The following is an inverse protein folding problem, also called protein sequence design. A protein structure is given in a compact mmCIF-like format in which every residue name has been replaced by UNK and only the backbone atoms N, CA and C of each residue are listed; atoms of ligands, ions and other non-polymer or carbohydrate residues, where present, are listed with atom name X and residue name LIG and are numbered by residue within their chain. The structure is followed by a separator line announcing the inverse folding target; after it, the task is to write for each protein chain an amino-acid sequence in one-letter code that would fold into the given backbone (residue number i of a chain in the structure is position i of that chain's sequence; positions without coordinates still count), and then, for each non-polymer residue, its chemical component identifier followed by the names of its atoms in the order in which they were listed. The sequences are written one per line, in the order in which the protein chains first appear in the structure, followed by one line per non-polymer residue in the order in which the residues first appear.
data_IF_685898717328
#
_entry.id   IF_685898717328
#
_cell.length_a   1.000
_cell.length_b   1.000
_cell.length_c   1.000
_cell.angle_alpha   90.00
_cell.angle_beta   90.00
_cell.angle_gamma   90.00
#
_symmetry.space_group_name_H-M   'P 1'
#
loop_
_entity.id
_entity.type
_entity.pdbx_description
1 polymer ?
#
# COMPACT_ATOMS: atom_id res chain seq x y z
N UNK A 1 19.96 -31.67 4.22
CA UNK A 1 20.75 -30.41 4.14
C UNK A 1 20.09 -29.16 4.20
N UNK A 2 20.05 -28.74 5.68
CA UNK A 2 19.15 -27.63 5.73
C UNK A 2 19.29 -25.83 5.48
N UNK A 3 18.25 -25.66 4.53
CA UNK A 3 18.44 -24.62 4.09
C UNK A 3 17.23 -23.88 5.00
N UNK A 4 18.25 -23.65 6.09
CA UNK A 4 17.03 -22.37 6.98
C UNK A 4 16.63 -21.71 6.12
N UNK A 5 14.96 -21.34 6.10
CA UNK A 5 14.65 -20.54 5.87
C UNK A 5 14.92 -19.66 6.79
N UNK A 6 15.95 -18.19 6.18
CA UNK A 6 15.67 -17.08 7.21
C UNK A 6 14.73 -16.59 6.74
N UNK A 7 13.45 -16.16 7.56
CA UNK A 7 12.63 -15.52 7.79
C UNK A 7 12.86 -13.91 7.76
N UNK A 8 12.92 -13.71 6.61
CA UNK A 8 13.12 -12.39 6.19
C UNK A 8 12.78 -11.36 7.03
N UNK A 9 13.05 -10.22 8.05
CA UNK A 9 11.62 -9.45 8.66
C UNK A 9 11.28 -8.77 8.02
N UNK A 10 11.37 -8.05 7.19
CA UNK A 10 10.52 -7.30 5.86
C UNK A 10 9.43 -8.21 5.16
N UNK A 11 9.13 -9.32 5.37
CA UNK A 11 8.37 -10.28 5.42
C UNK A 11 7.29 -10.95 6.55
N UNK A 12 7.84 -10.21 7.38
CA UNK A 12 6.89 -10.60 8.83
C UNK A 12 5.41 -9.57 8.85
N UNK A 13 4.56 -10.62 9.49
CA UNK A 13 3.09 -10.07 9.56
C UNK A 13 3.40 -9.09 10.32
N UNK A 14 4.03 -8.70 11.35
CA UNK A 14 4.01 -7.69 12.30
C UNK A 14 4.42 -6.17 11.57
N UNK A 15 5.68 -6.57 10.27
CA UNK A 15 5.72 -5.49 9.75
C UNK A 15 4.39 -5.03 8.41
N UNK A 16 4.01 -6.17 8.27
CA UNK A 16 2.61 -5.58 7.56
C UNK A 16 1.30 -5.09 8.11
N UNK A 17 1.18 -5.97 9.28
CA UNK A 17 0.42 -5.09 10.26
C UNK A 17 0.41 -3.50 10.32
N UNK A 18 1.73 -3.06 10.78
CA UNK A 18 2.06 -1.21 11.21
C UNK A 18 1.83 -1.12 9.48
N UNK A 19 2.07 -1.17 8.41
CA UNK A 19 2.59 -0.73 6.95
C UNK A 19 0.90 -1.00 6.73
N UNK A 20 0.02 -1.44 7.03
CA UNK A 20 -1.44 -1.55 6.90
C UNK A 20 -2.17 -0.68 7.81
N UNK A 21 -1.69 -0.09 8.94
CA UNK A 21 -2.21 0.82 9.88
C UNK A 21 -2.45 2.14 9.58
N UNK A 22 -0.59 1.95 9.22
CA UNK A 22 -0.13 3.53 8.56
C UNK A 22 -0.80 3.73 6.81
N UNK A 23 -0.91 3.01 5.94
CA UNK A 23 -1.78 3.10 5.10
C UNK A 23 -3.16 3.17 5.14
N UNK A 24 -4.15 2.78 6.00
CA UNK A 24 -5.07 3.21 6.48
C UNK A 24 -5.45 4.39 6.78
N UNK A 25 -4.71 4.81 7.97
CA UNK A 25 -4.64 5.85 8.28
C UNK A 25 -4.36 7.48 7.11
N UNK A 26 -3.05 6.98 6.73
CA UNK A 26 -3.44 7.63 5.33
C UNK A 26 -4.18 7.99 4.01
N UNK A 27 -4.89 6.87 4.19
CA UNK A 27 -6.44 6.78 3.36
C UNK A 27 -7.43 7.73 3.72
N UNK A 28 -7.86 7.59 5.40
CA UNK A 28 -8.59 8.23 5.74
C UNK A 28 -8.08 9.65 6.18
N UNK A 29 -7.12 9.62 6.04
CA UNK A 29 -6.55 11.35 6.73
C UNK A 29 -6.47 11.92 4.98
N UNK A 30 -6.02 11.45 4.05
CA UNK A 30 -6.38 12.13 2.70
C UNK A 30 -7.55 12.56 2.13
N UNK A 31 -8.89 11.67 2.79
CA UNK A 31 -10.03 11.28 2.25
C UNK A 31 -10.61 12.98 3.11
N UNK A 32 -10.49 13.00 4.45
CA UNK A 32 -10.88 13.80 5.64
C UNK A 32 -10.48 15.03 5.51
N UNK A 33 -9.15 15.15 4.84
CA UNK A 33 -8.76 16.24 5.61
C UNK A 33 -8.15 17.01 4.34
N UNK A 34 -7.86 16.38 3.03
CA UNK A 34 -7.52 16.75 1.77
C UNK A 34 -8.01 17.02 0.70
N UNK A 35 -9.22 16.49 0.41
CA UNK A 35 -9.97 17.00 -0.35
C UNK A 35 -10.44 15.83 -1.42
N UNK A 36 -10.95 15.05 0.22
CA UNK A 36 -11.36 13.52 -0.51
C UNK A 36 -10.52 12.89 -1.36
N UNK A 37 -10.00 12.37 -1.37
CA UNK A 37 -8.74 11.62 -2.26
C UNK A 37 -8.37 10.88 -1.37
N UNK A 38 -8.60 9.39 -2.18
CA UNK A 38 -7.77 8.12 -1.43
C UNK A 38 -6.19 8.28 -1.75
N UNK A 39 -5.43 7.93 -1.05
CA UNK A 39 -4.05 7.89 -1.39
C UNK A 39 -3.75 6.77 -1.48
N UNK A 40 -3.87 5.31 -1.07
CA UNK A 40 -4.28 3.63 -1.45
C UNK A 40 -5.04 3.21 -2.06
N UNK A 41 -6.46 3.49 -2.40
CA UNK A 41 -7.74 2.73 -2.97
C UNK A 41 -7.77 3.99 -4.01
N UNK A 42 -6.90 3.67 -5.15
CA UNK A 42 -7.04 4.02 -6.14
C UNK A 42 -8.02 3.55 -7.08
N UNK A 43 -8.75 2.22 -6.38
CA UNK A 43 -10.17 2.07 -7.43
C UNK A 43 -11.19 3.53 -7.15
N UNK A 44 -11.10 3.66 -5.94
CA UNK A 44 -11.70 4.54 -5.02
C UNK A 44 -11.91 6.31 -5.95
N UNK A 45 -10.21 6.53 -6.44
CA UNK A 45 -9.68 7.60 -6.85
C UNK A 45 -10.36 7.57 -8.92
N UNK A 46 -10.22 6.18 -9.13
CA UNK A 46 -11.19 6.03 -10.55
C UNK A 46 -12.73 6.07 -10.64
N UNK A 47 -13.42 5.89 -9.37
CA UNK A 47 -14.89 5.97 -9.66
C UNK A 47 -15.00 7.53 -8.95
N UNK A 48 -14.66 8.29 -8.17
CA UNK A 48 -14.24 9.60 -8.33
C UNK A 48 -14.29 10.53 -9.15
N UNK A 49 -13.45 9.94 -10.63
CA UNK A 49 -12.54 10.50 -11.78
C UNK A 49 -14.05 10.69 -12.54
N UNK A 50 -14.35 9.32 -12.45
CA UNK A 50 -16.04 8.93 -13.37
C UNK A 50 -17.51 9.77 -12.82
N UNK A 51 -17.58 9.71 -11.57
CA UNK A 51 -18.47 11.27 -10.88
C UNK A 51 -17.95 12.32 -11.42
N UNK A 52 -17.14 13.08 -11.59
CA UNK A 52 -16.89 14.11 -11.78
C UNK A 52 -17.05 14.20 -13.50
N UNK A 53 -16.50 13.29 -13.91
CA UNK A 53 -17.14 13.69 -16.13
C UNK A 53 -18.32 13.93 -16.13
N UNK A 54 -18.91 13.00 -15.62
CA UNK A 54 -20.59 12.64 -15.91
C UNK A 54 -21.49 14.10 -15.09
N UNK A 55 -20.90 14.91 -14.29
CA UNK A 55 -21.34 16.14 -13.69
C UNK A 55 -20.77 17.10 -14.49
N UNK A 56 -19.67 16.96 -15.28
CA UNK A 56 -18.93 17.85 -16.70
C UNK A 56 -18.25 18.45 -15.72
N UNK A 57 -17.99 18.15 -14.49
CA UNK A 57 -16.50 18.47 -13.67
C UNK A 57 -15.34 17.96 -14.22
N UNK A 58 -14.60 18.88 -14.80
CA UNK A 58 -13.14 18.18 -15.51
C UNK A 58 -12.16 18.61 -14.46
N UNK A 59 -11.99 19.88 -13.41
CA UNK A 59 -11.36 20.27 -12.64
C UNK A 59 -11.39 19.12 -11.47
N UNK A 60 -12.36 18.71 -11.03
CA UNK A 60 -12.20 17.42 -10.08
C UNK A 60 -12.19 16.41 -10.74
N UNK A 61 -12.41 15.98 -12.02
CA UNK A 61 -11.84 14.70 -12.58
C UNK A 61 -10.30 14.73 -12.64
N UNK A 62 -9.41 15.79 -13.35
CA UNK A 62 -8.36 16.19 -13.00
C UNK A 62 -7.80 15.76 -11.42
N UNK A 63 -8.26 16.43 -11.01
CA UNK A 63 -7.67 16.42 -9.42
C UNK A 63 -7.86 14.61 -8.82
N UNK A 64 -8.84 13.98 -9.29
CA UNK A 64 -9.19 12.56 -8.23
C UNK A 64 -8.15 11.91 -9.23
N UNK A 65 -7.57 12.34 -10.73
CA UNK A 65 -6.73 11.19 -11.40
C UNK A 65 -5.91 11.82 -11.02
N UNK A 66 -4.91 13.01 -10.97
CA UNK A 66 -3.22 13.18 -10.89
C UNK A 66 -2.89 12.05 -9.80
N UNK A 67 -3.54 11.47 -8.51
CA UNK A 67 -3.12 10.38 -7.66
C UNK A 67 -2.64 8.89 -8.23
N UNK A 68 -3.74 8.95 -9.01
CA UNK A 68 -4.18 7.32 -9.75
C UNK A 68 -2.31 7.71 -10.83
N UNK A 69 -1.70 8.38 -11.33
CA UNK A 69 -0.19 8.86 -12.47
C UNK A 69 0.61 8.81 -11.25
N UNK A 70 0.58 9.47 -9.52
CA UNK A 70 1.30 9.59 -9.06
C UNK A 70 1.56 8.00 -8.34
N UNK A 71 0.48 6.99 -8.45
CA UNK A 71 0.98 5.77 -8.14
C UNK A 71 1.66 4.60 -9.02
N UNK A 72 1.33 4.88 -10.52
CA UNK A 72 2.04 4.57 -11.16
C UNK A 72 3.18 4.95 -11.26
N UNK A 73 3.92 5.71 -11.20
CA UNK A 73 5.05 6.55 -11.00
C UNK A 73 5.76 6.20 -9.60
N UNK A 74 5.26 5.54 -9.02
CA UNK A 74 5.64 5.40 -7.96
C UNK A 74 5.92 3.70 -7.82
N UNK A 75 5.16 2.94 -8.25
CA UNK A 75 5.30 1.36 -9.18
C UNK A 75 7.04 1.70 -9.82
N UNK A 76 6.98 2.43 -11.27
CA UNK A 76 7.92 2.73 -11.92
C UNK A 76 9.06 3.15 -10.76
N UNK A 77 9.16 4.00 -10.40
CA UNK A 77 10.39 4.47 -9.13
C UNK A 77 10.99 3.41 -8.12
N UNK A 78 10.27 2.52 -7.54
CA UNK A 78 9.93 1.28 -7.03
C UNK A 78 10.70 -0.08 -7.47
N UNK A 79 10.40 -0.43 -8.75
CA UNK A 79 10.95 -1.43 -9.53
C UNK A 79 12.20 -1.10 -10.04
N UNK A 80 12.23 0.15 -10.49
CA UNK A 80 14.11 0.86 -10.60
C UNK A 80 14.68 0.62 -9.98
N UNK A 81 14.58 1.13 -8.43
CA UNK A 81 15.19 0.74 -7.26
C UNK A 81 15.75 -0.33 -6.98
N UNK A 82 14.79 -1.23 -6.92
CA UNK A 82 14.92 -2.49 -6.45
C UNK A 82 15.51 -3.38 -8.04
N UNK A 83 15.73 -3.18 -9.07
CA UNK A 83 16.45 -3.04 -10.17
C UNK A 83 18.38 -3.03 -9.52
N UNK A 84 18.43 -1.53 -9.86
CA UNK A 84 19.43 -0.95 -9.52
C UNK A 84 19.98 -1.75 -8.22
N UNK A 85 19.45 -1.59 -7.07
CA UNK A 85 20.25 -1.78 -5.62
C UNK A 85 20.68 -3.50 -5.75
N UNK A 86 19.62 -4.41 -7.05
CA UNK A 86 19.95 -5.84 -6.49
C UNK A 86 21.59 -6.18 -7.80
N UNK A 87 21.52 -5.60 -8.16
CA UNK A 87 23.19 -5.49 -8.99
C UNK A 87 24.20 -5.14 -7.75
N UNK A 88 24.03 -4.22 -7.07
CA UNK A 88 24.94 -3.91 -5.82
C UNK A 88 25.15 -4.69 -4.63
N UNK A 89 26.32 -5.03 -4.33
CA UNK A 89 26.62 -5.51 -3.43
C UNK A 89 26.47 -4.50 -2.04
N UNK A 90 25.50 -3.69 -1.92
CA UNK A 90 25.20 -2.88 -1.00
C UNK A 90 25.02 -2.94 0.50
N UNK A 91 25.49 -2.58 1.09
CA UNK A 91 25.23 -2.80 2.88
C UNK A 91 23.38 -2.36 2.98
N UNK A 92 22.39 -1.60 1.94
CA UNK A 92 21.32 -1.19 2.66
C UNK A 92 20.19 -1.93 1.91
N UNK A 93 19.56 -3.06 1.87
CA UNK A 93 18.81 -3.62 0.99
C UNK A 93 17.70 -2.37 0.43
N UNK A 94 16.82 -2.62 -0.84
CA UNK A 94 16.44 -1.52 -1.56
C UNK A 94 15.05 -1.28 -1.03
N UNK A 95 14.22 -2.07 -0.07
CA UNK A 95 13.01 -2.22 0.97
C UNK A 95 13.55 -0.90 2.20
N UNK A 96 14.51 -0.47 2.73
CA UNK A 96 14.60 -0.12 3.47
C UNK A 96 14.94 1.84 3.15
N UNK A 97 15.69 1.83 1.40
CA UNK A 97 15.43 2.64 0.87
C UNK A 97 14.29 3.62 0.72
N UNK A 98 13.44 2.66 0.50
CA UNK A 98 11.82 2.55 -0.21
C UNK A 98 10.94 3.22 1.44
N UNK A 99 11.33 2.30 2.77
CA UNK A 99 10.85 3.27 4.00
C UNK A 99 11.52 4.24 4.43
N UNK A 100 12.87 4.64 4.11
CA UNK A 100 13.40 5.79 4.39
C UNK A 100 13.00 6.95 3.74
N UNK A 101 12.63 6.77 2.49
CA UNK A 101 11.99 7.87 1.30
C UNK A 101 10.82 7.92 2.06
N UNK A 102 9.69 7.03 2.14
CA UNK A 102 8.79 7.39 3.07
C UNK A 102 8.54 8.11 4.18
N UNK A 103 9.28 7.80 4.99
CA UNK A 103 9.65 9.15 6.20
C UNK A 103 9.86 9.81 5.89
N UNK A 104 10.64 10.18 5.24
CA UNK A 104 11.48 11.81 4.82
C UNK A 104 10.25 12.42 4.38
N UNK A 105 9.71 11.78 3.05
CA UNK A 105 8.44 12.51 2.38
C UNK A 105 7.11 12.69 3.65
N UNK A 106 6.44 11.70 4.02
CA UNK A 106 5.25 12.13 5.56
C UNK A 106 6.31 13.18 6.21
N UNK A 107 7.27 13.00 6.84
CA UNK A 107 8.25 14.39 8.08
C UNK A 107 7.58 15.81 6.60
N UNK A 108 8.41 15.62 5.81
CA UNK A 108 7.89 16.96 5.03
C UNK A 108 6.75 17.31 4.62
N UNK A 109 5.63 16.75 4.58
CA UNK A 109 4.32 16.63 4.32
C UNK A 109 3.31 17.07 5.81
N UNK A 110 4.06 16.81 6.73
CA UNK A 110 3.46 17.09 8.15
C UNK A 110 3.38 18.57 8.34
N UNK A 111 4.45 19.50 7.90
CA UNK A 111 4.36 21.07 8.09
C UNK A 111 3.29 21.61 6.83
N UNK A 112 2.87 20.82 6.01
CA UNK A 112 2.00 21.60 5.08
C UNK A 112 0.44 22.08 5.20
N UNK A 113 0.05 23.10 5.46
CA UNK A 113 -1.01 23.64 5.62
C UNK A 113 -2.35 22.75 4.60
N UNK A 114 -3.16 22.73 5.48
CA UNK A 114 -4.57 22.34 4.58
C UNK A 114 -4.71 23.43 3.71
N UNK A 115 -5.68 22.72 2.57
CA UNK A 115 -5.89 23.80 1.89
C UNK A 115 -5.38 23.92 0.13
N UNK A 116 -4.66 25.14 -0.08
CA UNK A 116 -4.34 24.90 -1.42
C UNK A 116 -2.86 24.20 -1.82
N UNK A 117 -2.66 23.19 -0.59
CA UNK A 117 -1.49 22.53 -1.41
C UNK A 117 -2.33 21.09 -1.31
N UNK A 118 -3.64 20.77 -1.16
CA UNK A 118 -3.74 19.39 -0.69
C UNK A 118 -3.36 18.38 -2.02
N UNK A 119 -3.38 19.20 -3.18
CA UNK A 119 -3.62 18.11 -4.47
C UNK A 119 -1.53 17.68 -4.84
N UNK A 120 -0.59 18.38 -4.03
CA UNK A 120 0.56 18.64 -3.85
C UNK A 120 0.50 17.48 -2.62
N UNK A 121 -0.02 17.28 -1.53
CA UNK A 121 0.37 16.51 -0.68
C UNK A 121 -0.50 15.19 -0.82
N UNK A 122 -1.58 15.15 -1.68
CA UNK A 122 -2.52 13.56 -2.30
C UNK A 122 -1.42 13.17 -3.31
N UNK A 123 -1.03 13.83 -3.86
CA UNK A 123 0.13 13.26 -5.07
C UNK A 123 1.20 12.14 -4.46
N UNK A 124 1.90 13.66 -3.17
CA UNK A 124 3.02 12.93 -2.88
C UNK A 124 2.48 11.53 -1.81
N UNK A 125 1.37 11.78 -1.19
CA UNK A 125 1.15 10.24 -0.65
C UNK A 125 0.57 9.27 -1.39
N UNK A 126 0.15 9.60 -2.51
CA UNK A 126 0.29 8.40 -3.22
C UNK A 126 0.92 7.48 -4.07
N UNK A 127 2.16 8.43 -4.56
CA UNK A 127 3.81 8.11 -4.84
C UNK A 127 4.11 7.05 -3.74
N UNK A 128 4.48 7.32 -2.56
CA UNK A 128 4.69 6.81 -1.38
C UNK A 128 4.19 5.59 -1.06
N UNK A 129 2.15 5.76 -0.64
CA UNK A 129 1.71 4.41 -0.91
C UNK A 129 2.13 3.45 -1.83
N UNK A 130 1.82 3.65 -3.01
CA UNK A 130 2.61 2.62 -4.62
C UNK A 130 3.97 1.91 -4.17
N UNK A 131 4.50 2.92 -3.84
CA UNK A 131 6.55 2.44 -3.18
C UNK A 131 6.29 1.10 -2.22
N UNK A 132 5.40 1.82 -1.25
CA UNK A 132 5.22 0.81 -0.09
C UNK A 132 4.11 -0.79 -0.49
N UNK A 133 3.30 -0.73 -1.38
CA UNK A 133 2.33 -1.18 -1.97
C UNK A 133 3.63 -2.71 -3.09
N UNK A 134 4.67 -1.87 -3.76
CA UNK A 134 5.17 -2.96 -4.27
C UNK A 134 6.41 -3.11 -3.64
N UNK A 135 7.24 -2.55 -2.71
CA UNK A 135 8.09 -3.16 -1.85
C UNK A 135 7.30 -4.17 -0.99
N UNK A 136 6.41 -4.29 -0.31
CA UNK A 136 6.07 -4.90 0.61
C UNK A 136 5.24 -6.00 0.21
N UNK A 137 5.01 -6.63 -0.72
CA UNK A 137 3.86 -8.02 -1.82
C UNK A 137 3.77 -9.05 -0.88
N UNK A 138 3.99 -9.58 0.07
CA UNK A 138 4.25 -10.60 0.28
C UNK A 138 4.36 -10.49 2.17
N UNK A 139 3.55 -11.34 2.71
CA UNK A 139 3.58 -11.80 4.39
C UNK A 139 3.93 -13.09 4.31
N UNK A 140 5.12 -13.55 5.28
CA UNK A 140 5.05 -14.88 5.62
C UNK A 140 5.19 -15.93 4.06
N UNK A 141 6.20 -15.02 3.09
CA UNK A 141 6.01 -15.98 1.89
C UNK A 141 4.26 -15.72 0.84
N UNK A 142 3.18 -15.91 1.72
CA UNK A 142 2.17 -15.75 0.42
C UNK A 142 1.80 -14.08 0.31
N UNK A 143 1.55 -14.17 -1.13
CA UNK A 143 0.96 -12.96 -1.33
C UNK A 143 -0.43 -12.20 -1.10
N UNK A 144 0.01 -11.02 0.04
CA UNK A 144 -1.00 -10.20 0.68
C UNK A 144 -0.96 -9.17 0.83
N UNK A 145 -1.15 -7.82 0.29
CA UNK A 145 -1.00 -6.41 0.16
C UNK A 145 -1.41 -6.09 1.69
N UNK A 146 -0.13 -4.94 2.27
CA UNK A 146 -0.80 -4.05 3.01
C UNK A 146 -1.93 -3.15 3.17
N UNK A 147 -1.95 -2.57 1.86
CA UNK A 147 -3.05 -1.72 1.21
C UNK A 147 -4.16 -1.85 0.80
N UNK A 148 -4.64 -3.64 0.10
CA UNK A 148 -5.64 -3.78 -0.98
C UNK A 148 -6.38 -4.50 -0.07
N UNK A 149 -7.55 -4.55 0.78
CA UNK A 149 -8.68 -4.82 1.70
C UNK A 149 -9.30 -5.87 0.76
N UNK A 150 -9.86 -5.85 -0.01
CA UNK A 150 -10.69 -6.77 -1.33
C UNK A 150 -9.93 -7.18 -1.45
N UNK A 151 -8.61 -7.27 -1.81
CA UNK A 151 -7.64 -8.44 -1.90
C UNK A 151 -7.11 -9.53 -1.16
N UNK A 152 -7.09 -8.64 -0.05
CA UNK A 152 -6.90 -9.45 1.53
C UNK A 152 -8.33 -10.26 1.77
N UNK A 153 -9.63 -9.71 1.51
CA UNK A 153 -10.72 -10.12 2.11
C UNK A 153 -10.91 -11.31 1.03
N UNK A 154 -10.98 -11.36 -0.10
CA UNK A 154 -10.94 -12.57 -1.04
C UNK A 154 -9.92 -14.31 -0.53
N UNK A 155 -8.73 -13.42 -0.44
CA UNK A 155 -7.31 -14.25 -0.10
C UNK A 155 -7.91 -14.92 1.32
N UNK A 156 -8.57 -14.50 2.20
CA UNK A 156 -8.83 -14.60 3.17
C UNK A 156 -9.84 -15.44 4.03
N UNK A 157 -11.20 -15.27 2.84
CA UNK A 157 -12.61 -16.13 2.89
C UNK A 157 -11.55 -17.62 2.07
N UNK A 158 -10.97 -17.57 1.11
CA UNK A 158 -10.33 -19.09 0.58
C UNK A 158 -9.81 -19.80 1.44
N UNK A 159 -9.10 -18.74 1.94
CA UNK A 159 -8.25 -19.65 2.57
C UNK A 159 -9.08 -20.42 4.07
N UNK A 160 -9.83 -19.68 4.36
CA UNK A 160 -10.94 -20.47 5.62
C UNK A 160 -11.68 -21.39 4.83
N UNK A 161 -12.12 -21.57 3.49
CA UNK A 161 -13.00 -22.55 3.08
C UNK A 161 -12.12 -23.77 2.39
N UNK A 162 -10.72 -23.37 2.64
CA UNK A 162 -9.54 -24.38 1.80
C UNK A 162 -9.61 -25.10 3.23
N UNK A 163 -9.43 -23.89 4.60
CA UNK A 163 -8.85 -24.54 6.07
C UNK A 163 -9.92 -25.95 6.48
N UNK A 164 -11.12 -25.52 6.20
CA UNK A 164 -11.90 -26.60 6.37
C UNK A 164 -11.70 -28.26 5.66
N UNK A 165 -11.97 -27.98 4.46
CA UNK A 165 -12.34 -29.03 3.48
C UNK A 165 -10.76 -29.87 3.52
N UNK A 166 -9.76 -29.33 3.63
CA UNK A 166 -8.52 -29.74 3.86
C UNK A 166 -8.42 -29.95 5.68
N UNK A 167 -9.02 -28.98 6.32
CA UNK A 167 -8.33 -29.51 7.89
C UNK A 167 -7.10 -29.12 8.02
N UNK A 168 -6.26 -28.49 7.63
CA UNK A 168 -4.98 -27.66 7.36
C UNK A 168 -4.87 -26.19 8.20
N UNK A 169 -4.09 -26.70 9.51
CA UNK A 169 -3.48 -25.25 10.07
C UNK A 169 -2.96 -24.51 9.44
N UNK A 170 -2.40 -24.78 8.64
CA UNK A 170 -1.46 -23.31 7.97
C UNK A 170 -2.31 -22.54 6.99
N UNK A 171 -3.28 -23.41 6.10
CA UNK A 171 -4.50 -22.40 5.53
C UNK A 171 -5.27 -21.76 6.57
N UNK A 172 -5.59 -21.97 8.01
CA UNK A 172 -6.01 -21.13 9.23
C UNK A 172 -5.40 -20.02 9.21
N UNK A 173 -3.67 -20.31 9.34
CA UNK A 173 -2.73 -19.07 9.72
C UNK A 173 -2.80 -17.90 8.61
N UNK A 174 -3.24 -18.06 7.17
CA UNK A 174 -3.01 -17.36 6.26
C UNK A 174 -4.30 -16.84 6.22
N UNK A 175 -5.46 -17.29 6.69
CA UNK A 175 -6.22 -16.47 6.52
C UNK A 175 -6.31 -15.68 7.59
N UNK A 176 -6.02 -16.06 9.36
CA UNK A 176 -6.15 -15.29 9.88
C UNK A 176 -4.56 -14.17 9.85
N UNK A 177 -4.12 -14.02 8.86
CA UNK A 177 -2.99 -12.48 8.57
C UNK A 177 -3.61 -11.87 7.51
N UNK A 178 -4.55 -12.68 6.75
CA UNK A 178 -5.03 -11.85 5.49
C UNK A 178 -5.94 -10.81 6.46
N UNK A 179 -7.22 -11.53 7.23
CA UNK A 179 -7.75 -10.73 7.91
C UNK A 179 -7.57 -9.86 9.32
N UNK A 180 -6.46 -9.72 9.67
CA UNK A 180 -5.46 -9.41 10.09
C UNK A 180 -5.05 -7.74 9.62
N UNK A 181 -4.83 -8.22 8.35
CA UNK A 181 -4.36 -7.07 7.69
C UNK A 181 -5.29 -5.99 7.24
N UNK A 182 -6.68 -6.47 6.88
CA UNK A 182 -7.93 -5.71 6.77
C UNK A 182 -8.28 -5.00 7.76
N UNK A 183 -8.09 -5.46 9.47
CA UNK A 183 -8.55 -4.84 10.48
C UNK A 183 -7.91 -4.37 11.11
N UNK A 184 -6.34 -3.85 10.72
CA UNK A 184 -5.36 -2.89 11.06
C UNK A 184 -5.51 -1.89 9.97
N UNK A 185 -5.99 -2.04 8.82
CA UNK A 185 -6.28 -0.74 7.89
C UNK A 185 -7.16 -0.08 7.72
N UNK A 186 -8.49 -0.69 8.46
CA UNK A 186 -9.64 -0.16 8.84
C UNK A 186 -9.61 0.54 10.19
#
# INVERSE_FOLDING_TARGET
MEGANKKHISESFRLAAVLALVGGFLDAYTYICRGQVFSNAQTGNIVLVGLALAENDFINAIYHFLPVIAFIVGVIITETIKRRVKFKETFIHWRQIVIGAEIIILFAIAFIPMGRYDGLVNISISLICAMQVEAFRKVNGTALSTTMCTGNLRTGTEQVYRAIIEKSKDKVRIAAQAYGIVIFFS
#
